data_IF_381735277183
#
_entry.id   IF_381735277183
#
_cell.length_a   1.000
_cell.length_b   1.000
_cell.length_c   1.000
_cell.angle_alpha   90.00
_cell.angle_beta   90.00
_cell.angle_gamma   90.00
#
_symmetry.space_group_name_H-M   'P 1'
#
loop_
_entity.id
_entity.type
_entity.pdbx_description
1 polymer ?
#
# COMPACT_ATOMS: atom_id res chain seq x y z
N UNK A 1 -69.68 -30.27 35.43
CA UNK A 1 -69.97 -29.35 34.51
C UNK A 1 -69.76 -30.17 32.80
N UNK A 2 -70.98 -29.84 32.11
CA UNK A 2 -71.12 -30.42 30.60
C UNK A 2 -70.32 -31.32 29.63
N UNK A 3 -70.99 -32.29 29.22
CA UNK A 3 -71.35 -33.04 28.42
C UNK A 3 -71.19 -32.33 27.24
N UNK A 4 -70.49 -32.57 25.65
CA UNK A 4 -71.20 -32.47 24.45
C UNK A 4 -69.99 -31.87 23.32
N UNK A 5 -69.58 -32.80 22.23
CA UNK A 5 -69.72 -33.83 20.82
C UNK A 5 -70.29 -33.01 20.05
N UNK A 6 -70.10 -33.37 18.55
CA UNK A 6 -70.71 -32.99 17.54
C UNK A 6 -69.13 -32.13 16.10
N UNK A 7 -68.35 -32.35 15.58
CA UNK A 7 -68.88 -33.63 14.41
C UNK A 7 -69.56 -31.90 12.95
N UNK A 8 -69.03 -32.46 11.65
CA UNK A 8 -69.12 -33.26 10.57
C UNK A 8 -67.99 -32.48 9.65
N UNK A 9 -67.17 -33.34 8.98
CA UNK A 9 -67.25 -34.17 7.70
C UNK A 9 -68.06 -33.76 6.54
N UNK A 10 -67.52 -33.71 5.07
CA UNK A 10 -66.80 -34.74 4.20
C UNK A 10 -66.79 -35.09 2.57
N UNK A 11 -66.36 -34.61 1.98
CA UNK A 11 -66.28 -35.29 0.29
C UNK A 11 -66.36 -34.28 -0.60
N UNK A 12 -66.10 -35.08 -1.80
CA UNK A 12 -65.33 -36.36 -2.13
C UNK A 12 -64.67 -35.86 -3.74
N UNK A 13 -63.68 -36.42 -3.88
CA UNK A 13 -63.65 -37.64 -5.00
C UNK A 13 -64.15 -37.08 -6.74
N UNK A 14 -63.35 -37.50 -8.14
CA UNK A 14 -63.15 -38.43 -8.84
C UNK A 14 -61.95 -37.76 -9.94
N UNK A 15 -61.24 -38.23 -10.86
CA UNK A 15 -60.29 -39.22 -10.81
C UNK A 15 -61.02 -39.32 -12.30
N UNK A 16 -60.12 -39.73 -13.83
CA UNK A 16 -60.22 -40.34 -15.14
C UNK A 16 -60.02 -38.71 -15.87
N UNK A 17 -59.60 -38.53 -16.95
CA UNK A 17 -58.60 -40.11 -18.11
C UNK A 17 -59.20 -40.23 -19.34
N UNK A 18 -58.29 -39.50 -20.36
CA UNK A 18 -58.35 -40.27 -21.59
C UNK A 18 -57.82 -39.08 -22.25
N UNK A 19 -57.01 -39.61 -23.48
CA UNK A 19 -56.18 -39.66 -24.69
C UNK A 19 -56.86 -39.31 -25.94
N UNK A 20 -55.88 -38.92 -26.73
CA UNK A 20 -56.20 -39.14 -28.84
C UNK A 20 -57.31 -38.20 -29.07
N UNK A 21 -57.31 -37.88 -30.64
CA UNK A 21 -56.26 -37.46 -31.75
C UNK A 21 -57.25 -36.48 -32.44
N UNK A 22 -56.52 -35.53 -32.99
CA UNK A 22 -55.70 -35.38 -34.51
C UNK A 22 -56.40 -34.47 -35.63
N UNK A 23 -55.89 -33.84 -36.54
CA UNK A 23 -56.03 -33.16 -37.59
C UNK A 23 -56.49 -31.80 -37.12
N UNK A 24 -54.86 -31.27 -38.14
CA UNK A 24 -54.31 -30.89 -39.55
C UNK A 24 -54.79 -29.73 -40.35
N UNK A 25 -53.86 -28.53 -40.64
CA UNK A 25 -54.48 -27.95 -42.01
C UNK A 25 -53.56 -26.55 -41.75
N UNK A 26 -52.60 -26.10 -42.04
CA UNK A 26 -51.44 -25.82 -42.78
C UNK A 26 -51.93 -24.67 -43.45
N UNK A 27 -50.44 -24.20 -44.36
CA UNK A 27 -50.47 -22.75 -44.94
C UNK A 27 -50.26 -21.21 -43.90
N UNK A 28 -49.41 -20.55 -44.39
CA UNK A 28 -47.92 -20.04 -44.88
C UNK A 28 -47.19 -18.63 -44.50
N UNK A 29 -45.88 -18.66 -44.79
CA UNK A 29 -45.45 -17.82 -45.20
C UNK A 29 -45.10 -16.40 -44.35
N UNK A 30 -44.13 -16.00 -43.40
CA UNK A 30 -43.04 -15.52 -44.53
C UNK A 30 -41.60 -14.77 -43.06
N UNK A 31 -40.38 -14.91 -43.14
CA UNK A 31 -39.34 -14.13 -42.52
C UNK A 31 -39.57 -13.36 -42.15
N UNK A 32 -38.02 -12.55 -41.02
CA UNK A 32 -36.81 -13.16 -41.51
C UNK A 32 -36.06 -12.59 -39.80
N UNK A 33 -34.53 -12.82 -39.96
CA UNK A 33 -33.79 -11.93 -39.13
C UNK A 33 -33.33 -13.36 -37.94
N UNK A 34 -32.12 -13.45 -38.40
CA UNK A 34 -30.62 -13.19 -38.30
C UNK A 34 -30.00 -13.33 -36.62
N UNK A 35 -29.37 -15.07 -36.61
CA UNK A 35 -28.87 -14.92 -35.32
C UNK A 35 -27.13 -15.18 -35.77
N UNK A 36 -26.61 -13.64 -35.31
CA UNK A 36 -24.88 -13.60 -35.36
C UNK A 36 -24.75 -12.82 -34.64
N UNK A 37 -24.32 -12.50 -33.18
CA UNK A 37 -23.62 -11.48 -32.34
C UNK A 37 -23.18 -12.76 -31.28
N UNK A 38 -21.71 -12.63 -30.28
CA UNK A 38 -20.80 -11.77 -31.27
C UNK A 38 -19.86 -12.10 -29.83
N UNK A 39 -18.50 -12.54 -30.75
CA UNK A 39 -17.40 -12.65 -29.46
C UNK A 39 -17.17 -11.65 -28.50
N UNK A 40 -16.94 -12.05 -27.47
CA UNK A 40 -16.86 -11.24 -26.29
C UNK A 40 -15.70 -10.27 -26.37
N UNK A 41 -15.21 -9.12 -27.07
CA UNK A 41 -14.31 -8.13 -26.96
C UNK A 41 -14.39 -7.73 -25.71
N UNK A 42 -12.54 -7.90 -25.42
CA UNK A 42 -11.89 -7.32 -24.47
C UNK A 42 -12.18 -5.38 -24.44
N UNK A 43 -13.18 -5.51 -23.14
CA UNK A 43 -13.42 -4.15 -23.16
C UNK A 43 -12.16 -3.06 -22.51
N UNK A 44 -11.52 -2.62 -23.28
CA UNK A 44 -10.26 -1.54 -22.77
C UNK A 44 -11.32 -0.75 -21.80
N UNK A 45 -11.44 -0.61 -20.62
CA UNK A 45 -12.04 0.64 -19.60
C UNK A 45 -10.64 1.14 -19.80
N UNK A 46 -10.89 2.41 -20.41
CA UNK A 46 -9.90 3.60 -20.03
C UNK A 46 -10.20 3.72 -19.08
N UNK A 47 -9.55 3.26 -17.63
CA UNK A 47 -9.56 4.04 -16.49
C UNK A 47 -8.82 5.47 -16.76
N UNK A 48 -9.71 6.43 -16.09
CA UNK A 48 -8.81 7.81 -15.93
C UNK A 48 -7.39 7.68 -15.22
N UNK A 49 -6.44 7.12 -15.93
CA UNK A 49 -5.22 7.09 -15.92
C UNK A 49 -4.29 8.20 -15.33
N UNK A 50 -4.02 9.02 -14.28
CA UNK A 50 -2.85 9.75 -13.81
C UNK A 50 -1.41 9.51 -14.24
N UNK A 51 -0.40 10.22 -15.06
CA UNK A 51 0.74 9.47 -14.98
C UNK A 51 1.45 10.04 -13.61
N UNK A 52 2.09 9.44 -12.53
CA UNK A 52 2.64 9.61 -11.38
C UNK A 52 4.11 9.64 -11.21
N UNK A 53 4.65 8.80 -11.90
CA UNK A 53 5.92 8.51 -12.36
C UNK A 53 6.51 7.37 -13.08
N UNK A 54 7.58 7.74 -13.67
CA UNK A 54 8.45 6.74 -14.96
C UNK A 54 9.67 6.52 -14.82
N UNK A 55 10.21 5.10 -15.85
CA UNK A 55 11.48 5.61 -15.82
C UNK A 55 11.67 4.59 -17.45
N UNK A 56 12.10 5.50 -17.96
CA UNK A 56 12.00 5.20 -19.80
C UNK A 56 12.64 4.61 -19.98
N UNK A 57 14.45 4.35 -19.15
CA UNK A 57 15.30 3.33 -19.86
C UNK A 57 14.77 2.02 -19.32
N UNK A 58 14.24 2.15 -18.01
CA UNK A 58 13.36 0.74 -17.46
C UNK A 58 12.10 -0.30 -18.27
N UNK A 59 11.55 0.68 -19.05
CA UNK A 59 9.89 0.97 -19.60
C UNK A 59 9.13 0.72 -18.56
N UNK A 60 9.28 1.46 -17.26
CA UNK A 60 8.42 1.30 -16.21
C UNK A 60 7.24 2.78 -16.08
N UNK A 61 6.82 2.37 -15.69
CA UNK A 61 5.39 3.31 -15.69
C UNK A 61 4.15 3.09 -14.73
N UNK A 62 4.22 4.31 -13.74
CA UNK A 62 3.81 4.12 -12.71
C UNK A 62 2.40 5.27 -12.49
N UNK A 63 1.26 4.66 -12.68
CA UNK A 63 0.15 5.78 -12.73
C UNK A 63 -0.98 5.40 -11.54
N UNK A 64 -1.54 6.73 -11.41
CA UNK A 64 -2.88 6.52 -9.99
C UNK A 64 -3.96 6.26 -10.90
N UNK A 65 -4.86 5.73 -10.16
CA UNK A 65 -6.56 5.19 -11.09
C UNK A 65 -7.32 6.08 -9.46
N UNK A 66 -8.34 5.84 -9.94
CA UNK A 66 -9.54 6.13 -9.03
C UNK A 66 -9.24 7.20 -8.14
N UNK A 67 -8.76 7.99 -8.91
CA UNK A 67 -8.72 9.19 -7.57
C UNK A 67 -9.86 10.20 -6.67
N UNK A 68 -9.96 10.23 -5.79
CA UNK A 68 -10.62 10.89 -4.26
C UNK A 68 -10.00 11.68 -3.56
N UNK A 69 -10.50 12.73 -4.12
CA UNK A 69 -10.21 13.70 -3.57
C UNK A 69 -8.83 14.14 -3.19
N UNK A 70 -7.68 13.68 -2.09
CA UNK A 70 -6.48 13.52 -2.14
C UNK A 70 -5.25 12.79 -2.19
N UNK A 71 -6.34 11.34 -2.94
CA UNK A 71 -5.59 10.29 -2.51
C UNK A 71 -6.30 9.42 -4.22
N UNK A 72 -5.52 8.83 -5.03
CA UNK A 72 -5.27 7.86 -5.55
C UNK A 72 -5.51 6.55 -4.92
N UNK A 73 -6.81 5.82 -5.09
CA UNK A 73 -6.82 4.65 -4.07
C UNK A 73 -6.36 3.68 -4.90
N UNK A 74 -5.81 3.68 -6.16
CA UNK A 74 -5.51 2.29 -6.15
C UNK A 74 -4.18 2.97 -7.70
N UNK A 75 -3.23 2.10 -7.73
CA UNK A 75 -1.37 2.30 -8.46
C UNK A 75 -1.66 1.07 -9.40
N UNK A 76 -1.65 1.67 -11.11
CA UNK A 76 -1.26 0.86 -12.19
C UNK A 76 0.01 1.03 -12.33
N UNK A 77 0.97 -0.51 -12.25
CA UNK A 77 2.34 -0.66 -12.67
C UNK A 77 2.10 -0.82 -13.97
N UNK A 78 2.96 -0.27 -14.95
CA UNK A 78 3.36 -0.96 -16.01
C UNK A 78 4.64 -1.30 -16.25
N UNK A 79 5.26 -2.32 -16.98
CA UNK A 79 6.63 -2.85 -16.87
C UNK A 79 6.63 -3.72 -18.46
N UNK A 80 7.48 -3.05 -19.36
CA UNK A 80 8.00 -3.77 -20.28
C UNK A 80 6.61 -3.96 -21.22
N UNK A 81 5.47 -2.98 -21.12
CA UNK A 81 3.99 -2.43 -22.10
C UNK A 81 3.11 -3.96 -21.28
N UNK A 82 3.10 -4.91 -20.33
CA UNK A 82 2.38 -5.28 -19.43
C UNK A 82 2.07 -4.34 -18.19
N UNK A 83 1.20 -4.66 -17.44
CA UNK A 83 0.72 -3.72 -16.41
C UNK A 83 -0.12 -4.62 -15.38
N UNK A 84 -0.67 -4.15 -14.33
CA UNK A 84 -1.44 -4.81 -13.16
C UNK A 84 -1.46 -3.79 -12.58
N UNK A 85 -2.48 -3.69 -12.03
CA UNK A 85 -3.21 -2.74 -10.68
C UNK A 85 -2.99 -3.40 -9.32
N UNK A 86 -2.55 -2.14 -8.73
CA UNK A 86 -2.68 -2.14 -7.11
C UNK A 86 -3.80 -1.96 -6.09
N UNK A 87 -4.07 -2.32 -5.31
CA UNK A 87 -5.02 -1.72 -4.36
C UNK A 87 -4.08 -0.81 -3.54
N UNK A 88 -3.03 -0.24 -3.68
CA UNK A 88 -2.25 0.67 -3.18
C UNK A 88 -2.58 1.98 -3.35
N UNK A 89 -2.23 2.93 -2.06
CA UNK A 89 -2.51 4.08 -2.45
C UNK A 89 -1.49 5.21 -2.41
N UNK A 90 -1.86 6.17 -3.22
CA UNK A 90 -0.78 7.59 -3.12
C UNK A 90 -1.45 8.88 -3.15
N UNK A 91 -1.17 9.67 -2.36
CA UNK A 91 -1.67 11.12 -2.24
C UNK A 91 -1.48 12.14 -3.77
N UNK A 92 -2.10 12.92 -4.15
CA UNK A 92 -2.37 13.38 -5.35
C UNK A 92 -1.01 14.96 -5.47
N UNK A 93 -1.01 15.01 -4.47
CA UNK A 93 0.32 16.30 -4.63
C UNK A 93 1.12 15.79 -5.72
N UNK A 94 1.30 16.69 -6.51
CA UNK A 94 2.57 16.02 -7.21
C UNK A 94 3.66 16.23 -6.88
N UNK A 95 4.35 16.96 -5.44
CA UNK A 95 5.17 16.87 -4.81
C UNK A 95 5.65 15.72 -4.16
N UNK A 96 4.99 14.78 -3.95
CA UNK A 96 4.96 13.60 -3.39
C UNK A 96 4.12 12.25 -4.60
N UNK A 97 4.37 12.53 -5.56
CA UNK A 97 4.56 11.64 -6.67
C UNK A 97 5.43 10.16 -6.06
N UNK A 98 5.41 8.74 -6.80
CA UNK A 98 5.91 7.94 -6.55
C UNK A 98 7.62 8.25 -7.13
N UNK A 99 8.83 7.72 -6.42
CA UNK A 99 9.82 7.44 -6.88
C UNK A 99 9.94 6.02 -7.41
N UNK A 100 10.75 6.13 -8.61
CA UNK A 100 11.19 4.03 -8.72
C UNK A 100 12.31 3.91 -8.33
N UNK A 101 12.96 3.09 -8.23
CA UNK A 101 14.17 2.25 -8.25
C UNK A 101 13.98 1.33 -8.72
N UNK A 102 15.46 0.72 -9.72
CA UNK A 102 15.60 -0.49 -10.52
C UNK A 102 16.90 -1.21 -9.67
N UNK A 103 17.34 -2.13 -9.41
CA UNK A 103 18.27 -3.57 -8.74
C UNK A 103 17.97 -4.25 -8.30
N UNK A 104 19.05 -4.85 -8.12
CA UNK A 104 19.08 -6.40 -7.75
C UNK A 104 18.81 -6.72 -5.92
N UNK A 105 18.05 -6.87 -5.07
CA UNK A 105 17.64 -6.53 -3.79
C UNK A 105 17.72 -8.38 -3.44
N UNK A 106 17.39 -9.14 -4.00
CA UNK A 106 16.99 -10.40 -3.45
C UNK A 106 18.65 -11.28 -3.92
N UNK A 107 19.76 -10.83 -4.22
CA UNK A 107 21.25 -11.41 -4.74
C UNK A 107 20.63 -12.49 -6.00
N UNK A 108 19.47 -12.58 -6.58
CA UNK A 108 19.20 -13.19 -7.73
C UNK A 108 20.12 -12.76 -9.06
N UNK A 109 19.53 -12.91 -10.26
CA UNK A 109 20.00 -12.36 -11.09
C UNK A 109 19.75 -11.08 -12.05
N UNK A 110 18.59 -10.97 -11.45
CA UNK A 110 17.45 -9.80 -12.24
C UNK A 110 17.60 -8.69 -11.46
N UNK A 111 16.85 -7.67 -11.92
CA UNK A 111 16.80 -6.47 -11.04
C UNK A 111 15.47 -6.40 -10.97
N UNK A 112 14.82 -6.18 -9.81
CA UNK A 112 13.51 -6.01 -8.68
C UNK A 112 13.09 -4.39 -8.71
N UNK A 113 12.07 -3.56 -9.65
CA UNK A 113 11.63 -2.76 -9.67
C UNK A 113 10.88 -2.42 -8.03
N UNK A 114 11.53 -1.31 -7.66
CA UNK A 114 10.87 -0.62 -5.85
C UNK A 114 10.69 0.78 -6.39
N UNK A 115 9.26 1.00 -5.62
CA UNK A 115 8.34 1.85 -5.91
C UNK A 115 7.75 2.22 -4.29
N UNK A 116 8.76 3.66 -4.24
CA UNK A 116 8.09 4.66 -3.15
C UNK A 116 6.85 5.20 -3.19
N UNK A 117 6.03 4.94 -2.32
CA UNK A 117 4.49 5.70 -2.30
C UNK A 117 4.64 6.71 -1.39
N UNK A 118 3.96 7.56 -1.44
CA UNK A 118 3.52 8.98 -0.18
C UNK A 118 1.83 8.79 -0.05
N UNK A 119 1.51 7.95 1.42
CA UNK A 119 0.05 7.99 1.70
C UNK A 119 -0.84 9.07 2.54
N UNK A 120 0.39 9.93 3.12
CA UNK A 120 0.20 10.47 4.05
C UNK A 120 1.09 11.60 4.47
N UNK A 121 0.74 12.99 4.21
CA UNK A 121 1.81 14.31 4.68
C UNK A 121 0.57 15.25 5.65
N UNK A 122 2.03 15.84 6.17
CA UNK A 122 1.53 17.03 7.54
C UNK A 122 3.04 17.62 8.28
N UNK A 123 2.11 18.99 8.96
CA UNK A 123 3.39 19.17 9.83
C UNK A 123 4.34 18.28 10.32
N UNK A 124 5.57 18.42 9.80
CA UNK A 124 6.03 16.97 10.87
C UNK A 124 5.96 15.28 10.69
N UNK A 125 4.93 15.03 9.20
CA UNK A 125 4.62 13.79 9.21
C UNK A 125 4.59 13.49 7.86
N UNK A 126 5.17 12.63 7.02
CA UNK A 126 5.28 11.63 5.92
C UNK A 126 4.96 10.37 6.29
N UNK A 127 3.81 9.80 5.62
CA UNK A 127 3.95 8.40 5.68
C UNK A 127 4.38 7.92 4.33
N UNK A 128 4.61 6.39 4.35
CA UNK A 128 5.37 6.09 3.29
C UNK A 128 5.31 4.22 3.10
N UNK A 129 4.32 3.88 2.41
CA UNK A 129 4.65 2.27 1.74
C UNK A 129 6.00 2.75 0.68
N UNK A 130 6.36 1.21 0.45
CA UNK A 130 7.28 0.45 -0.14
C UNK A 130 6.83 -0.98 -0.68
N UNK A 131 6.98 -0.83 -1.91
CA UNK A 131 6.67 -1.90 -2.95
C UNK A 131 7.91 -2.53 -3.45
N UNK A 132 8.26 -3.94 -3.61
CA UNK A 132 9.50 -4.41 -4.41
C UNK A 132 8.92 -5.67 -5.18
N UNK A 133 8.90 -5.20 -6.93
CA UNK A 133 8.15 -6.25 -7.71
C UNK A 133 9.33 -6.80 -8.45
N UNK A 134 8.94 -7.81 -8.43
CA UNK A 134 9.99 -8.62 -9.60
C UNK A 134 9.41 -8.05 -10.93
N UNK A 135 9.66 -8.60 -12.24
CA UNK A 135 9.46 -8.57 -13.40
C UNK A 135 8.35 -9.04 -13.74
N UNK A 136 7.63 -10.05 -13.49
CA UNK A 136 6.20 -10.53 -13.39
C UNK A 136 5.07 -9.86 -12.30
N UNK A 137 5.38 -9.23 -11.76
CA UNK A 137 4.61 -8.33 -10.58
C UNK A 137 4.49 -9.37 -9.64
N UNK A 138 4.89 -10.35 -9.28
CA UNK A 138 5.12 -10.95 -7.17
C UNK A 138 5.70 -9.63 -6.83
N UNK A 139 5.18 -9.81 -5.71
CA UNK A 139 5.92 -8.64 -4.46
C UNK A 139 6.60 -9.44 -3.78
N UNK A 140 8.35 -8.89 -3.07
CA UNK A 140 9.21 -9.22 -2.15
C UNK A 140 8.66 -8.27 -1.26
N UNK A 141 8.32 -8.81 0.07
CA UNK A 141 7.67 -8.15 1.64
C UNK A 141 8.43 -7.81 1.66
N UNK A 142 8.85 -6.55 1.93
CA UNK A 142 9.37 -5.88 2.96
C UNK A 142 8.95 -5.33 4.55
N UNK A 143 9.64 -6.06 5.84
CA UNK A 143 9.19 -5.62 6.52
C UNK A 143 9.12 -4.25 7.19
N UNK A 144 8.40 -3.76 8.01
CA UNK A 144 8.29 -2.38 8.74
C UNK A 144 9.78 -2.55 9.47
N UNK A 145 10.52 -0.76 9.00
CA UNK A 145 11.92 -0.75 9.95
C UNK A 145 11.80 -0.32 10.77
N UNK A 146 10.68 -0.39 11.32
CA UNK A 146 10.08 0.22 12.83
C UNK A 146 10.20 -0.73 13.96
N UNK A 147 10.03 -2.09 13.28
CA UNK A 147 9.98 -3.69 14.22
C UNK A 147 10.60 -3.45 15.23
N UNK A 148 12.09 -3.23 15.20
CA UNK A 148 13.06 -3.53 15.72
C UNK A 148 13.37 -2.17 16.43
N UNK A 149 13.27 -1.00 15.99
CA UNK A 149 13.99 0.27 15.89
C UNK A 149 13.81 1.00 17.92
N UNK A 150 12.77 0.40 18.56
CA UNK A 150 12.58 0.18 20.14
C UNK A 150 13.55 -0.36 20.59
N UNK A 151 14.44 -1.50 20.14
CA UNK A 151 15.27 -2.58 20.76
C UNK A 151 16.50 -1.97 20.67
N UNK A 152 16.72 -0.84 19.46
CA UNK A 152 18.03 -0.69 19.14
C UNK A 152 18.36 1.01 19.55
N UNK A 153 17.59 1.74 19.59
CA UNK A 153 17.97 3.04 19.78
C UNK A 153 17.15 3.16 20.96
N UNK A 154 18.40 3.56 22.12
CA UNK A 154 18.16 4.26 23.26
C UNK A 154 18.35 5.29 23.10
N UNK A 155 17.73 6.18 24.71
CA UNK A 155 17.66 7.43 24.79
C UNK A 155 17.59 8.16 25.83
N UNK A 156 18.02 8.86 26.48
CA UNK A 156 17.60 10.17 27.51
C UNK A 156 17.36 11.05 27.06
N UNK A 157 17.00 11.71 28.79
CA UNK A 157 16.77 13.27 28.44
C UNK A 157 16.35 13.47 29.75
N UNK A 158 17.45 14.72 30.15
CA UNK A 158 17.73 15.45 30.90
C UNK A 158 17.00 16.90 30.88
N UNK A 159 16.06 17.31 32.01
CA UNK A 159 15.52 18.75 31.84
C UNK A 159 16.74 19.59 32.77
N UNK A 160 17.38 20.60 32.41
CA UNK A 160 17.58 21.42 33.86
C UNK A 160 16.86 22.69 33.94
N UNK A 161 17.36 23.97 34.29
CA UNK A 161 16.49 24.96 34.76
C UNK A 161 16.30 25.93 33.35
N UNK A 162 17.33 25.61 32.64
CA UNK A 162 17.26 26.52 31.17
C UNK A 162 17.63 25.81 30.00
N UNK A 163 18.40 24.29 30.43
CA UNK A 163 18.81 23.61 29.22
C UNK A 163 17.62 22.21 28.85
N UNK A 164 18.21 22.08 28.19
CA UNK A 164 17.89 20.61 27.85
C UNK A 164 18.82 19.48 26.95
N UNK A 165 19.32 18.73 28.04
CA UNK A 165 20.29 17.61 26.90
C UNK A 165 19.48 15.75 27.07
N UNK A 166 19.85 16.25 25.97
CA UNK A 166 19.24 14.86 24.97
C UNK A 166 20.70 13.74 24.89
N UNK A 167 20.76 12.39 25.03
CA UNK A 167 21.61 11.47 25.02
C UNK A 167 21.15 10.11 23.90
N UNK A 168 21.34 10.38 22.42
CA UNK A 168 20.73 9.29 22.22
C UNK A 168 22.10 7.86 21.82
N UNK A 169 21.36 6.56 21.74
CA UNK A 169 22.62 5.37 21.59
C UNK A 169 21.80 4.36 20.58
N UNK A 170 22.57 4.29 19.44
CA UNK A 170 22.23 3.46 18.35
C UNK A 170 23.06 2.63 18.41
N UNK A 171 22.71 1.23 18.54
CA UNK A 171 23.70 0.21 18.58
C UNK A 171 24.93 0.08 19.48
N UNK A 172 25.07 1.04 20.51
CA UNK A 172 25.51 1.23 21.45
C UNK A 172 26.59 2.23 21.10
N UNK A 173 26.59 2.89 19.98
CA UNK A 173 27.05 3.99 19.99
C UNK A 173 26.58 5.34 19.89
N UNK A 174 27.26 6.08 20.54
CA UNK A 174 26.50 7.56 21.52
C UNK A 174 26.41 8.53 20.92
N UNK A 175 25.43 9.52 20.72
CA UNK A 175 25.78 11.10 21.19
C UNK A 175 24.95 12.05 22.04
N UNK A 176 25.03 13.28 22.33
CA UNK A 176 24.83 14.19 23.17
C UNK A 176 24.46 15.20 22.84
N UNK A 177 23.38 16.19 22.66
CA UNK A 177 23.20 17.22 22.34
C UNK A 177 22.36 17.54 23.46
N UNK A 178 23.17 19.47 23.28
CA UNK A 178 22.49 20.04 24.73
C UNK A 178 21.44 21.32 24.00
N UNK A 179 20.86 22.00 24.51
CA UNK A 179 19.45 22.92 23.43
C UNK A 179 19.32 23.97 25.00
N UNK A 180 18.76 24.91 24.53
CA UNK A 180 18.16 25.72 25.29
C UNK A 180 16.72 25.68 25.48
N UNK A 181 16.07 26.10 26.53
CA UNK A 181 14.62 25.30 26.79
C UNK A 181 13.60 26.28 25.92
N UNK A 182 14.38 27.63 25.42
CA UNK A 182 13.91 28.98 24.90
C UNK A 182 14.49 28.64 23.27
N UNK A 183 14.78 27.86 22.95
CA UNK A 183 15.23 27.57 21.26
C UNK A 183 14.22 27.28 20.24
N UNK A 184 13.32 26.85 21.18
CA UNK A 184 12.19 25.74 20.48
C UNK A 184 10.47 26.34 21.59
N UNK A 185 9.74 26.43 20.96
CA UNK A 185 8.44 27.12 21.42
C UNK A 185 7.49 25.81 22.23
N UNK A 186 7.50 24.42 21.99
CA UNK A 186 7.40 23.15 22.15
C UNK A 186 8.13 22.13 21.89
N UNK A 187 8.84 21.40 23.32
CA UNK A 187 9.43 20.53 23.28
C UNK A 187 8.99 19.21 23.45
N UNK A 188 9.02 17.92 22.64
CA UNK A 188 8.80 16.50 22.95
C UNK A 188 9.07 15.85 24.23
N UNK A 189 8.72 15.27 24.99
CA UNK A 189 9.13 14.80 26.89
C UNK A 189 9.65 13.24 26.09
N UNK A 190 9.43 13.09 24.79
CA UNK A 190 10.53 12.05 24.48
C UNK A 190 10.80 12.19 22.96
N UNK A 191 11.98 11.80 22.16
CA UNK A 191 12.17 11.57 20.79
C UNK A 191 10.87 10.78 20.28
N UNK A 192 10.42 11.18 18.93
CA UNK A 192 9.85 10.91 18.32
C UNK A 192 10.13 10.41 17.02
N UNK A 193 10.08 8.83 16.35
CA UNK A 193 10.75 8.18 15.69
C UNK A 193 9.32 7.87 14.45
N UNK A 194 9.63 7.48 13.33
CA UNK A 194 8.05 6.77 12.70
C UNK A 194 7.43 7.37 12.16
N UNK A 195 6.93 8.94 12.46
CA UNK A 195 5.88 9.67 12.12
C UNK A 195 6.29 10.21 10.85
N UNK A 196 7.91 10.17 10.66
CA UNK A 196 8.25 10.18 9.21
C UNK A 196 9.12 8.98 8.73
N UNK A 197 9.37 8.55 7.83
CA UNK A 197 10.01 7.12 6.89
C UNK A 197 10.13 7.89 5.57
N UNK A 198 11.70 7.73 5.22
CA UNK A 198 11.97 7.97 4.00
C UNK A 198 12.81 6.77 3.73
N UNK A 199 11.96 6.06 1.97
CA UNK A 199 12.40 5.31 1.65
C UNK A 199 13.41 5.46 0.36
N UNK A 200 14.34 4.87 0.25
CA UNK A 200 15.24 4.88 -0.86
C UNK A 200 15.98 4.03 -0.86
N UNK A 201 17.14 3.81 -1.93
CA UNK A 201 17.81 3.34 -2.67
C UNK A 201 19.69 3.47 -2.67
N UNK A 202 20.65 2.71 -1.82
CA UNK A 202 21.87 3.44 -2.17
C UNK A 202 22.96 1.97 -1.67
N UNK A 203 23.96 2.14 -2.85
CA UNK A 203 24.59 1.28 -2.72
C UNK A 203 24.19 -0.48 -2.84
N UNK A 204 23.09 -0.18 -4.08
CA UNK A 204 22.65 -1.56 -4.16
C UNK A 204 21.92 -2.18 -2.98
N UNK A 205 21.13 -1.38 -2.29
CA UNK A 205 20.34 -1.94 -0.86
C UNK A 205 19.26 -0.88 -1.06
N UNK A 206 17.76 -1.07 -0.91
CA UNK A 206 16.88 -0.72 0.29
C UNK A 206 17.06 -0.08 1.02
N UNK A 207 16.97 1.34 1.64
CA UNK A 207 17.34 2.20 2.63
C UNK A 207 15.93 2.64 3.59
N UNK A 208 15.50 2.46 5.10
CA UNK A 208 14.68 3.60 5.19
C UNK A 208 15.88 4.63 6.43
N UNK A 209 15.53 6.00 6.07
CA UNK A 209 15.73 7.10 6.65
C UNK A 209 15.09 7.48 8.06
N UNK A 210 14.99 7.47 9.14
CA UNK A 210 14.06 7.40 9.79
C UNK A 210 14.48 8.43 10.77
N UNK A 211 13.92 10.32 10.92
CA UNK A 211 14.32 11.05 11.58
C UNK A 211 13.84 10.68 13.13
N UNK A 212 14.99 11.36 14.12
CA UNK A 212 14.81 11.54 15.77
C UNK A 212 14.29 13.09 15.96
N UNK A 213 13.03 12.73 16.25
CA UNK A 213 12.60 14.78 16.15
C UNK A 213 12.29 14.91 17.38
N UNK A 214 12.48 15.89 18.01
CA UNK A 214 12.34 16.32 19.50
C UNK A 214 11.30 17.67 19.35
N UNK A 215 11.44 18.03 18.48
CA UNK A 215 10.16 19.63 18.31
C UNK A 215 9.42 19.02 17.02
N UNK A 216 8.63 19.94 17.03
CA UNK A 216 7.61 19.77 15.30
C UNK A 216 8.58 20.00 14.68
N UNK A 217 10.10 21.27 14.63
CA UNK A 217 10.63 21.81 13.39
C UNK A 217 12.08 21.05 14.04
N UNK A 218 12.69 20.50 14.92
CA UNK A 218 13.61 20.21 15.17
C UNK A 218 14.12 18.71 15.44
N UNK A 219 15.25 18.27 14.79
CA UNK A 219 15.52 17.18 14.37
C UNK A 219 17.08 16.67 15.22
N UNK A 220 17.08 15.56 15.97
CA UNK A 220 18.91 15.54 16.47
C UNK A 220 19.67 14.52 15.81
N UNK A 221 19.06 14.04 14.33
CA UNK A 221 19.54 13.34 13.38
C UNK A 221 18.87 12.23 12.83
N UNK A 222 19.26 11.17 12.16
CA UNK A 222 18.59 9.88 11.38
C UNK A 222 19.23 8.79 11.86
N UNK A 223 18.14 7.78 11.81
CA UNK A 223 18.30 6.34 11.90
C UNK A 223 18.12 5.98 10.14
N UNK A 224 19.16 5.51 9.68
CA UNK A 224 19.72 5.04 8.75
C UNK A 224 19.23 3.18 8.74
N UNK A 225 18.50 2.54 7.71
CA UNK A 225 18.13 1.46 8.35
C UNK A 225 18.45 0.50 6.96
N UNK A 226 19.47 0.07 6.53
CA UNK A 226 19.42 -0.74 5.72
C UNK A 226 18.78 -2.30 5.15
N UNK A 227 18.56 -2.85 4.47
CA UNK A 227 17.38 -3.70 4.21
C UNK A 227 18.35 -5.18 3.51
N UNK A 228 18.11 -6.17 3.54
CA UNK A 228 18.79 -7.37 3.22
C UNK A 228 17.33 -8.39 3.07
N UNK A 229 17.40 -9.46 2.37
CA UNK A 229 16.75 -10.49 2.21
C UNK A 229 17.01 -11.17 3.43
N UNK A 230 15.98 -11.50 3.70
CA UNK A 230 15.99 -12.86 4.88
C UNK A 230 14.98 -13.73 5.01
N UNK A 231 15.00 -14.80 4.52
CA UNK A 231 13.73 -15.78 4.50
C UNK A 231 12.69 -15.17 3.45
N UNK A 232 13.20 -14.85 2.38
CA UNK A 232 12.41 -14.65 1.46
C UNK A 232 11.58 -13.11 1.76
N UNK A 233 12.24 -12.54 2.58
CA UNK A 233 11.70 -11.17 2.92
C UNK A 233 12.70 -10.55 2.71
N UNK A 234 12.91 -9.13 2.69
CA UNK A 234 13.35 -7.70 2.92
C UNK A 234 13.37 -6.68 4.45
N UNK A 235 14.70 -8.00 4.86
CA UNK A 235 14.40 -7.47 6.38
C UNK A 235 15.40 -6.08 7.01
N UNK A 236 15.18 -5.39 7.89
CA UNK A 236 16.24 -4.91 8.79
C UNK A 236 17.43 -5.25 9.32
N UNK A 237 18.59 -5.09 8.32
CA UNK A 237 19.73 -5.63 9.02
C UNK A 237 20.84 -4.97 9.45
N UNK A 238 20.42 -3.31 9.19
CA UNK A 238 21.44 -2.78 9.53
C UNK A 238 21.22 -1.05 9.84
N UNK A 239 21.88 -0.71 11.13
CA UNK A 239 20.94 0.46 11.79
C UNK A 239 22.42 1.34 12.17
N UNK A 240 22.08 2.55 11.49
CA UNK A 240 23.47 3.95 11.80
C UNK A 240 22.92 4.89 12.01
N UNK A 241 23.67 5.80 12.65
CA UNK A 241 23.31 7.23 13.31
C UNK A 241 23.86 7.75 11.75
N UNK A 242 22.83 8.72 11.55
CA UNK A 242 23.72 10.26 10.47
C UNK A 242 23.02 11.52 11.35
N UNK A 243 24.20 12.52 10.91
CA UNK A 243 23.75 13.96 11.32
C UNK A 243 22.53 14.68 10.56
N UNK A 244 23.17 14.31 9.29
CA UNK A 244 22.25 14.98 8.66
C UNK A 244 21.77 14.16 7.37
N UNK A 245 20.74 14.16 6.75
CA UNK A 245 19.64 13.91 5.96
C UNK A 245 20.72 13.34 4.60
N UNK A 246 20.23 12.04 4.57
CA UNK A 246 20.72 11.60 3.30
C UNK A 246 19.74 11.13 2.18
N UNK A 247 18.79 11.37 2.29
CA UNK A 247 17.49 11.07 1.28
C UNK A 247 16.72 11.91 1.06
#
# INVERSE_FOLDING_TARGET
MKKIFLVFTLGAVLLSGCAKEAEESNSQVSTSEIEQTETATEKEITENKELLSQDETEGIVVNGINKEGDIFSSINVEINGRNKTFNWTNITNPSFYPQIFVGNVDVDKEDEVIIVLTTGEGIGIRESNIHVLKRDFSEIEVTDPLDKLKDVVKWNLKKGDSTRDYSISILGKGKAFIFNESDVVSWFDEPVMGNIIRYGFLDNRIVAEIPIQVSPGTFIGYVIVKFSLDEGKLSPTDYQYQEQRIL
#
